data_IF_134749291025
#
_entry.id   IF_134749291025
#
_cell.length_a   1.000
_cell.length_b   1.000
_cell.length_c   1.000
_cell.angle_alpha   90.00
_cell.angle_beta   90.00
_cell.angle_gamma   90.00
#
_symmetry.space_group_name_H-M   'P 1'
#
loop_
_entity.id
_entity.type
_entity.pdbx_description
1 polymer ?
#
# COMPACT_ATOMS: atom_id res chain seq x y z
N UNK A 1 -9.64 12.82 1.34
CA UNK A 1 -8.18 12.62 1.69
C UNK A 1 -7.47 11.47 1.07
N UNK A 2 -6.28 11.98 0.83
CA UNK A 2 -6.08 10.63 -0.33
C UNK A 2 -5.24 9.53 0.38
N UNK A 3 -5.56 8.69 0.83
CA UNK A 3 -4.69 7.84 1.39
C UNK A 3 -3.51 6.47 0.66
N UNK A 4 -2.23 6.15 1.29
CA UNK A 4 -1.89 5.03 0.86
C UNK A 4 -1.29 4.61 1.50
N UNK A 5 -1.89 3.13 0.96
CA UNK A 5 -1.81 1.66 1.76
C UNK A 5 -0.74 0.71 1.15
N UNK A 6 0.13 0.35 2.37
CA UNK A 6 1.50 -0.74 1.54
C UNK A 6 1.08 -1.58 2.44
N UNK A 7 0.82 -3.02 1.26
CA UNK A 7 0.23 -4.11 1.96
C UNK A 7 -1.13 -4.33 1.71
N UNK A 8 -1.55 -5.55 1.54
CA UNK A 8 -3.20 -6.02 1.10
C UNK A 8 -3.14 -7.51 1.28
N UNK A 9 -2.56 -7.67 2.60
CA UNK A 9 -3.33 -8.60 3.32
C UNK A 9 -4.22 -8.07 3.76
N UNK A 10 -4.63 -9.14 5.47
CA UNK A 10 -5.65 -8.82 5.98
C UNK A 10 -5.69 -7.53 6.72
N UNK A 11 -4.59 -6.93 7.27
CA UNK A 11 -4.44 -5.87 7.80
C UNK A 11 -5.26 -4.04 6.37
N UNK A 12 -4.22 -4.48 5.52
CA UNK A 12 -4.25 -3.79 4.54
C UNK A 12 -5.79 -3.72 3.89
N UNK A 13 -6.44 -4.86 3.70
CA UNK A 13 -8.22 -4.82 3.50
C UNK A 13 -8.96 -4.29 4.50
N UNK A 14 -8.69 -4.58 5.97
CA UNK A 14 -9.25 -4.17 6.72
C UNK A 14 -9.17 -2.60 6.42
N UNK A 15 -8.36 -1.87 6.57
CA UNK A 15 -7.57 -0.43 6.09
C UNK A 15 -8.79 0.09 5.12
N UNK A 16 -8.25 -0.32 3.76
CA UNK A 16 -9.48 0.01 2.66
C UNK A 16 -10.65 -0.09 2.92
N UNK A 17 -11.32 -0.60 3.50
CA UNK A 17 -12.56 -0.77 3.64
C UNK A 17 -13.07 0.23 4.94
N UNK A 18 -12.06 0.73 5.99
CA UNK A 18 -12.20 1.75 6.73
C UNK A 18 -12.20 3.32 6.14
N UNK A 19 -11.32 3.12 5.07
CA UNK A 19 -11.22 4.43 4.57
C UNK A 19 -12.28 4.86 3.14
N UNK A 20 -12.94 3.89 2.81
CA UNK A 20 -13.52 3.83 2.11
C UNK A 20 -15.35 4.36 2.49
N UNK A 21 -15.15 3.42 3.36
CA UNK A 21 -16.42 3.95 4.41
C UNK A 21 -16.41 5.23 4.96
N UNK A 22 -15.23 6.04 5.45
CA UNK A 22 -15.13 7.36 5.28
C UNK A 22 -14.89 8.36 4.25
N UNK A 23 -15.38 8.20 2.91
CA UNK A 23 -15.66 8.71 1.68
C UNK A 23 -13.75 9.33 1.65
N UNK A 24 -12.78 8.08 1.55
CA UNK A 24 -11.45 8.67 1.62
C UNK A 24 -10.59 8.19 -0.17
N UNK A 25 -10.00 8.61 -0.54
CA UNK A 25 -9.29 8.22 -1.72
C UNK A 25 -8.21 7.47 -1.42
N UNK A 26 -8.25 5.99 -1.87
CA UNK A 26 -7.52 5.39 -1.26
C UNK A 26 -6.52 4.35 -2.49
N UNK A 27 -5.43 4.13 -2.88
CA UNK A 27 -4.62 3.54 -3.30
C UNK A 27 -4.10 2.43 -2.57
N UNK A 28 -3.68 1.43 -3.35
CA UNK A 28 -3.24 0.31 -2.45
C UNK A 28 -1.62 -0.49 -3.03
N UNK A 29 -0.69 -0.49 -2.99
CA UNK A 29 0.57 -0.74 -3.29
C UNK A 29 0.42 -2.27 -2.35
N UNK A 30 1.12 -3.49 -3.30
CA UNK A 30 1.49 -4.76 -2.76
C UNK A 30 1.81 -5.09 -3.92
N UNK A 31 3.16 -5.66 -3.36
CA UNK A 31 4.27 -6.71 -4.46
C UNK A 31 3.67 -8.34 -4.64
N UNK A 32 2.74 -8.55 -3.70
CA UNK A 32 2.61 -9.93 -3.94
C UNK A 32 0.82 -9.65 -4.84
N UNK A 33 0.48 -8.78 -5.25
CA UNK A 33 -0.66 -8.99 -6.11
C UNK A 33 0.03 -9.37 -6.97
N UNK A 34 -1.38 -10.22 -7.53
CA UNK A 34 -1.28 -10.87 -9.47
C UNK A 34 -2.01 -9.88 -10.22
N UNK A 35 -0.80 -10.01 -11.12
CA UNK A 35 -0.93 -8.57 -12.23
C UNK A 35 -2.06 -8.40 -12.65
N UNK A 36 -3.05 -9.45 -12.83
CA UNK A 36 -4.36 -9.80 -13.48
C UNK A 36 -5.52 -8.90 -12.48
N UNK A 37 -5.31 -8.39 -11.32
CA UNK A 37 -6.39 -7.57 -10.52
C UNK A 37 -6.72 -6.29 -11.42
N UNK A 38 -8.09 -6.39 -12.20
CA UNK A 38 -8.54 -5.34 -12.71
C UNK A 38 -8.85 -3.71 -11.66
N UNK A 39 -8.30 -3.72 -10.72
CA UNK A 39 -8.92 -2.59 -10.19
C UNK A 39 -7.98 -1.75 -9.91
N UNK A 40 -8.12 -0.10 -10.19
CA UNK A 40 -7.43 0.94 -10.96
C UNK A 40 -6.67 1.03 -9.17
N UNK A 41 -7.48 0.84 -8.52
CA UNK A 41 -6.92 1.31 -7.00
C UNK A 41 -6.07 0.42 -6.48
N UNK A 42 -5.02 -0.11 -7.74
CA UNK A 42 -4.07 -1.38 -6.84
C UNK A 42 -3.18 -1.21 -8.03
N UNK A 43 -1.96 -0.67 -7.16
CA UNK A 43 -0.66 -0.02 -8.15
C UNK A 43 0.45 -0.60 -7.77
N UNK A 44 2.03 -1.42 -8.86
CA UNK A 44 2.57 -1.55 -7.85
C UNK A 44 3.44 -0.98 -7.84
N UNK A 45 4.78 -1.37 -7.13
CA UNK A 45 5.72 0.00 -6.71
C UNK A 45 6.69 1.02 -7.39
N UNK A 46 6.41 -0.10 -8.86
CA UNK A 46 6.78 0.70 -9.94
C UNK A 46 6.32 2.29 -10.12
N UNK A 47 4.83 1.58 -10.31
CA UNK A 47 3.95 3.00 -10.53
C UNK A 47 3.53 4.07 -9.56
N UNK A 48 3.60 3.39 -8.35
CA UNK A 48 4.53 4.04 -7.02
C UNK A 48 5.36 5.52 -7.20
N UNK A 49 6.15 4.99 -7.35
CA UNK A 49 7.20 5.78 -7.48
C UNK A 49 7.59 6.79 -8.61
N UNK A 50 7.28 6.52 -10.07
CA UNK A 50 6.34 7.17 -11.06
C UNK A 50 5.65 8.90 -10.48
N UNK A 51 4.46 7.89 -9.31
CA UNK A 51 3.18 9.28 -9.49
C UNK A 51 4.02 10.15 -7.95
N UNK A 52 5.14 9.52 -7.34
CA UNK A 52 5.44 10.62 -6.19
C UNK A 52 6.36 11.11 -6.91
N UNK A 53 7.14 10.56 -8.18
CA UNK A 53 8.07 12.05 -8.62
C UNK A 53 7.43 12.45 -9.43
N UNK A 54 5.84 12.38 -9.37
CA UNK A 54 5.14 13.44 -10.58
C UNK A 54 4.89 14.30 -9.88
N UNK A 55 4.94 14.28 -8.35
CA UNK A 55 4.18 15.29 -7.15
C UNK A 55 2.99 14.81 -6.71
N UNK A 56 2.34 13.82 -7.03
CA UNK A 56 1.59 13.19 -6.40
C UNK A 56 1.50 13.14 -4.65
N UNK A 57 0.69 13.74 -3.77
CA UNK A 57 1.06 14.06 -2.24
C UNK A 57 -0.15 12.97 -1.93
N UNK A 58 -0.09 12.68 -0.92
CA UNK A 58 -0.75 11.73 0.05
C UNK A 58 -1.35 12.72 0.87
N UNK A 59 -2.32 12.68 1.55
CA UNK A 59 -2.87 13.34 3.16
C UNK A 59 -2.24 12.55 4.77
N UNK A 60 -2.08 11.20 4.10
CA UNK A 60 -2.18 9.78 4.88
C UNK A 60 -1.19 8.57 4.46
N UNK A 61 -0.08 7.77 5.05
CA UNK A 61 0.41 6.50 4.89
C UNK A 61 -0.21 5.38 5.71
N UNK A 62 -1.00 4.62 5.34
CA UNK A 62 -1.08 3.25 6.13
C UNK A 62 -0.25 2.10 6.12
N UNK A 63 0.69 1.36 6.78
CA UNK A 63 2.09 0.64 6.38
C UNK A 63 1.09 -0.99 7.09
N UNK A 64 0.90 -1.43 6.35
CA UNK A 64 -0.04 -3.36 6.37
C UNK A 64 0.85 -3.89 6.38
N UNK A 65 2.24 -4.02 5.64
CA UNK A 65 3.08 -4.74 5.89
C UNK A 65 3.94 -5.68 6.80
N UNK A 66 4.18 -6.73 6.66
CA UNK A 66 4.47 -7.86 7.79
C UNK A 66 6.04 -7.31 7.57
N UNK A 67 6.94 -6.92 8.73
CA UNK A 67 8.61 -7.15 8.42
C UNK A 67 9.02 -8.63 8.42
N UNK A 68 10.07 -8.36 7.64
CA UNK A 68 10.74 -9.57 7.15
C UNK A 68 11.92 -9.97 8.37
N UNK A 69 11.80 -10.93 8.70
CA UNK A 69 12.75 -11.64 10.57
C UNK A 69 14.29 -11.51 9.66
N UNK A 70 14.51 -11.07 8.67
CA UNK A 70 16.11 -11.13 8.07
C UNK A 70 16.76 -10.36 8.90
N UNK A 71 16.61 -8.84 9.43
CA UNK A 71 17.28 -8.65 10.50
C UNK A 71 18.08 -8.74 11.50
N UNK A 72 17.83 -9.66 12.13
CA UNK A 72 18.27 -10.79 13.75
C UNK A 72 19.36 -11.83 13.31
N UNK A 73 19.58 -11.64 12.16
CA UNK A 73 20.48 -12.82 11.94
C UNK A 73 22.35 -12.76 12.15
N UNK A 74 22.25 -11.57 12.46
CA UNK A 74 23.82 -11.06 11.99
C UNK A 74 24.65 -10.41 12.99
N UNK A 75 23.77 -11.26 14.65
CA UNK A 75 25.14 -11.25 15.96
C UNK A 75 25.24 -12.65 16.16
N UNK A 76 26.24 -13.16 16.08
CA UNK A 76 26.83 -13.76 16.41
C UNK A 76 28.57 -13.58 16.49
#
# INVERSE_FOLDING_TARGET
>A
MKVLIYGFSWSGKAALELCEGMGCDCLVVDDSLDTNFSDYRFITYQHLEDRILSGNVFDMYWIAISGTRNYCKNTK
#
